data_IF_478021823860
#
_entry.id   IF_478021823860
#
_cell.length_a   1.000
_cell.length_b   1.000
_cell.length_c   1.000
_cell.angle_alpha   90.00
_cell.angle_beta   90.00
_cell.angle_gamma   90.00
#
_symmetry.space_group_name_H-M   'P 1'
#
loop_
_entity.id
_entity.type
_entity.pdbx_description
1 polymer ?
#
# COMPACT_ATOMS: atom_id res chain seq x y z
N UNK A 1 6.61 -26.05 31.61
CA UNK A 1 7.38 -25.58 31.12
C UNK A 1 7.08 -25.37 29.42
N UNK A 2 6.42 -27.11 28.96
CA UNK A 2 5.80 -27.27 27.20
C UNK A 2 4.89 -26.20 27.47
N UNK A 3 3.30 -26.10 27.71
CA UNK A 3 2.28 -25.93 27.54
C UNK A 3 2.60 -24.71 27.03
N UNK A 4 3.17 -23.24 28.00
CA UNK A 4 3.46 -22.00 27.43
C UNK A 4 4.40 -21.84 26.72
N UNK A 5 5.06 -22.58 25.75
CA UNK A 5 6.20 -22.57 24.33
C UNK A 5 4.96 -22.48 23.23
N UNK A 6 4.41 -23.48 23.81
CA UNK A 6 3.25 -24.27 22.72
C UNK A 6 2.07 -23.48 22.22
N UNK A 7 1.86 -22.47 23.41
CA UNK A 7 1.01 -21.22 22.91
C UNK A 7 1.53 -20.04 22.80
N UNK A 8 2.56 -19.79 23.11
CA UNK A 8 3.66 -18.47 22.31
C UNK A 8 3.31 -19.11 20.89
N UNK A 9 3.63 -20.16 20.16
CA UNK A 9 4.17 -20.51 19.08
C UNK A 9 2.90 -20.59 18.13
N UNK A 10 1.32 -21.02 18.81
CA UNK A 10 0.37 -20.83 18.44
C UNK A 10 -0.18 -19.07 17.75
N UNK A 11 0.37 -18.45 18.88
CA UNK A 11 -0.01 -16.70 18.92
C UNK A 11 0.96 -16.34 17.75
N UNK A 12 2.07 -16.70 18.04
CA UNK A 12 3.17 -16.38 16.76
C UNK A 12 3.03 -16.63 14.85
N UNK A 13 2.32 -18.31 14.97
CA UNK A 13 2.22 -18.41 13.40
C UNK A 13 0.76 -17.82 13.06
N UNK A 14 -0.34 -17.43 13.94
CA UNK A 14 -1.14 -16.47 13.92
C UNK A 14 -1.22 -15.16 13.49
N UNK A 15 -0.22 -14.84 13.81
CA UNK A 15 0.33 -13.03 13.29
C UNK A 15 0.66 -13.38 11.99
N UNK A 16 1.29 -14.18 11.28
CA UNK A 16 1.77 -14.16 9.91
C UNK A 16 0.71 -14.11 8.96
N UNK A 17 -0.53 -14.72 9.54
CA UNK A 17 -1.16 -14.96 8.52
C UNK A 17 -2.11 -13.48 7.93
N UNK A 18 -1.72 -12.52 8.50
CA UNK A 18 -2.78 -11.04 8.43
C UNK A 18 -2.23 -10.39 7.48
N UNK A 19 -1.07 -10.56 6.73
CA UNK A 19 -0.25 -9.46 5.99
C UNK A 19 -0.33 -9.88 4.73
N UNK A 20 -1.21 -9.79 3.95
CA UNK A 20 -1.61 -9.67 2.41
C UNK A 20 -1.77 -8.32 2.40
N UNK A 21 -0.80 -7.36 1.76
CA UNK A 21 -0.85 -6.39 1.07
C UNK A 21 -0.94 -6.58 -0.54
N UNK A 22 -2.12 -5.77 -0.71
CA UNK A 22 -2.18 -6.07 -2.15
C UNK A 22 -1.39 -4.96 -2.63
N UNK A 23 -0.88 -5.16 -4.00
CA UNK A 23 -0.02 -3.67 -4.78
C UNK A 23 -0.72 -2.58 -4.80
N UNK A 24 0.29 -1.93 -3.90
CA UNK A 24 -0.35 -0.20 -4.22
C UNK A 24 -0.65 -0.09 -5.65
N UNK A 25 -1.60 0.42 -5.76
CA UNK A 25 -1.79 1.33 -6.82
C UNK A 25 -1.46 2.55 -6.89
N UNK A 26 -1.08 3.29 -8.41
CA UNK A 26 -0.65 4.63 -8.60
C UNK A 26 -1.35 5.16 -9.09
N UNK A 27 -1.84 6.51 -9.20
CA UNK A 27 -2.60 7.21 -9.40
C UNK A 27 -1.57 8.38 -10.16
N UNK A 28 -2.46 9.23 -11.14
CA UNK A 28 -1.92 10.35 -11.31
C UNK A 28 -2.55 11.60 -10.76
N UNK A 29 -1.44 12.59 -10.28
CA UNK A 29 -2.12 13.94 -9.46
C UNK A 29 -1.58 14.89 -10.50
N UNK A 30 -2.76 15.72 -10.25
CA UNK A 30 -2.65 17.02 -11.10
C UNK A 30 -2.49 18.09 -9.93
N UNK A 31 -1.06 18.81 -10.02
CA UNK A 31 -1.14 19.65 -9.62
C UNK A 31 -0.65 21.61 -10.24
N UNK A 32 -0.64 22.56 -9.82
CA UNK A 32 -0.66 23.57 -10.60
C UNK A 32 0.01 23.64 -11.73
N UNK A 33 1.30 23.17 -11.79
CA UNK A 33 2.29 23.09 -13.11
C UNK A 33 2.52 21.78 -13.66
N UNK A 34 2.35 20.59 -13.41
CA UNK A 34 2.68 19.40 -13.40
C UNK A 34 1.82 17.88 -12.96
N UNK A 35 1.69 17.26 -14.05
CA UNK A 35 1.30 16.05 -13.45
C UNK A 35 2.92 15.02 -12.90
N UNK A 36 2.43 14.33 -11.63
CA UNK A 36 3.24 13.31 -11.15
C UNK A 36 2.22 12.05 -11.18
N UNK A 37 3.13 10.69 -10.69
CA UNK A 37 2.43 9.68 -10.74
C UNK A 37 3.21 9.36 -9.33
N UNK A 38 1.94 8.94 -8.34
CA UNK A 38 2.20 8.51 -6.88
C UNK A 38 0.72 7.60 -6.51
N UNK A 39 1.10 6.74 -5.32
CA UNK A 39 0.24 5.96 -5.26
C UNK A 39 -0.67 6.88 -3.67
N UNK A 40 0.11 7.97 -3.04
CA UNK A 40 -0.89 8.80 -2.45
C UNK A 40 -0.61 9.87 -2.88
N UNK A 41 -1.19 11.15 -2.41
CA UNK A 41 -1.26 12.93 -2.85
C UNK A 41 -0.33 13.29 -2.47
N UNK A 42 0.81 13.88 -3.56
CA UNK A 42 2.15 14.37 -2.76
C UNK A 42 1.84 15.28 -1.89
N UNK A 43 0.29 16.06 -1.30
CA UNK A 43 0.24 17.07 -0.22
C UNK A 43 -0.69 17.86 -1.00
N UNK A 44 -1.15 19.35 -0.58
CA UNK A 44 -2.42 20.28 -0.38
C UNK A 44 -2.01 20.65 -2.05
N UNK A 45 -3.05 20.93 -2.32
CA UNK A 45 -3.22 21.35 -4.10
C UNK A 45 -3.46 20.47 -5.12
N UNK A 46 -3.05 18.85 -4.85
CA UNK A 46 -2.86 17.92 -5.90
C UNK A 46 -4.01 17.62 -5.99
N UNK A 47 -4.88 16.75 -7.11
CA UNK A 47 -6.36 16.51 -7.64
C UNK A 47 -5.66 15.15 -8.29
N UNK A 48 -6.27 14.23 -7.32
CA UNK A 48 -6.30 12.50 -7.96
C UNK A 48 -7.14 13.28 -9.11
N UNK A 49 -6.47 12.54 -10.70
CA UNK A 49 -7.28 12.19 -11.90
C UNK A 49 -7.50 10.58 -11.58
N UNK A 50 -8.69 10.67 -13.00
CA UNK A 50 -9.14 9.19 -12.87
C UNK A 50 -8.46 8.56 -13.46
N UNK A 51 -8.53 7.02 -12.84
CA UNK A 51 -8.03 6.03 -13.58
C UNK A 51 -6.54 5.36 -12.41
N UNK A 52 -6.18 3.64 -12.59
CA UNK A 52 -5.75 3.52 -11.81
C UNK A 52 -4.25 2.60 -12.06
N UNK A 53 -3.10 2.85 -11.60
CA UNK A 53 -1.78 2.06 -12.83
C UNK A 53 -0.87 1.16 -12.03
N UNK A 54 -0.47 0.03 -12.65
CA UNK A 54 0.41 -0.86 -11.95
C UNK A 54 1.69 -0.29 -11.91
N UNK A 55 2.46 0.62 -12.31
CA UNK A 55 3.79 1.19 -12.38
C UNK A 55 3.70 2.52 -12.06
N UNK A 56 4.77 2.45 -11.29
CA UNK A 56 5.34 4.15 -10.87
C UNK A 56 5.31 5.08 -11.64
N UNK A 57 5.34 4.61 -13.00
CA UNK A 57 5.06 5.88 -14.02
C UNK A 57 3.58 6.08 -14.59
N UNK A 58 2.97 5.25 -13.98
CA UNK A 58 1.49 5.48 -14.36
C UNK A 58 1.37 4.52 -15.63
N UNK A 59 1.67 3.68 -16.21
CA UNK A 59 1.43 2.88 -17.16
C UNK A 59 1.21 1.28 -16.72
N UNK A 60 0.29 0.64 -17.54
CA UNK A 60 -0.24 -0.49 -17.08
C UNK A 60 0.89 -1.71 -16.67
#
# INVERSE_FOLDING_TARGET
MGLHRWLLALFAGLLITCAVAAPARYYKWQGDDRIVCAQTSPGPGWVKMNGSFVKSDCSI
#
